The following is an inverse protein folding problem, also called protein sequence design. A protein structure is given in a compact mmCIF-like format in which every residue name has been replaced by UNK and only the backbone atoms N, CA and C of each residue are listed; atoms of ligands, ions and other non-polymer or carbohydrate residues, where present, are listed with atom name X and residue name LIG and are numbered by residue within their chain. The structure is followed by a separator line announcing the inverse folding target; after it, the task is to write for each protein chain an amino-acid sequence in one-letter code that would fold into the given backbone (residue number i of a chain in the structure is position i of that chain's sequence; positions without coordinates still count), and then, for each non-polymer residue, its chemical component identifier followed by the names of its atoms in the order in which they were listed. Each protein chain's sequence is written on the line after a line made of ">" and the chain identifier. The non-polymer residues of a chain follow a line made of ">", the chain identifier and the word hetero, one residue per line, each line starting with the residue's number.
data_IF_856502885878
#
_entry.id   IF_856502885878
#
_cell.length_a   1.000
_cell.length_b   1.000
_cell.length_c   1.000
_cell.angle_alpha   90.00
_cell.angle_beta   90.00
_cell.angle_gamma   90.00
#
_symmetry.space_group_name_H-M   'P 1'
#
loop_
_entity.id
_entity.type
_entity.pdbx_description
1 polymer ?
#
# COMPACT_ATOMS: atom_id res chain seq x y z
N UNK A 1 0.53 -2.38 -11.90
CA UNK A 1 -0.58 -2.01 -11.73
C UNK A 1 -1.60 -2.79 -12.42
N UNK A 2 -2.53 -3.48 -11.18
CA UNK A 2 -4.24 -3.59 -12.18
C UNK A 2 -4.75 -3.05 -12.97
N UNK A 3 -4.96 -3.27 -14.37
CA UNK A 3 -5.53 -2.72 -15.66
C UNK A 3 -6.59 -1.67 -14.96
N UNK A 4 -7.62 -2.58 -14.00
CA UNK A 4 -8.85 -1.81 -13.35
C UNK A 4 -8.00 -0.45 -12.35
N UNK A 5 -7.16 -0.40 -12.39
CA UNK A 5 -7.14 1.29 -11.49
C UNK A 5 -6.60 2.28 -12.22
N UNK A 6 -7.08 3.25 -12.05
CA UNK A 6 -7.16 4.48 -13.36
C UNK A 6 -5.80 5.13 -12.93
N UNK A 7 -5.77 5.41 -11.66
CA UNK A 7 -4.66 6.06 -11.09
C UNK A 7 -4.52 6.27 -9.00
N UNK A 8 -4.49 7.63 -8.63
CA UNK A 8 -4.06 7.76 -7.36
C UNK A 8 -4.30 8.98 -7.06
N UNK A 9 -5.67 8.81 -5.74
CA UNK A 9 -6.48 9.99 -5.54
C UNK A 9 -5.94 10.66 -4.28
N UNK A 10 -4.57 11.49 -4.51
CA UNK A 10 -4.13 12.92 -3.40
C UNK A 10 -4.41 13.75 -3.77
N UNK A 11 -4.22 14.33 -2.31
CA UNK A 11 -4.66 15.57 -1.74
C UNK A 11 -3.30 15.75 -0.42
N UNK A 12 -3.80 17.03 0.06
CA UNK A 12 -2.82 17.74 0.86
C UNK A 12 -2.77 16.76 2.23
N UNK A 13 -4.06 15.91 2.91
CA UNK A 13 -3.96 15.49 3.51
C UNK A 13 -3.53 14.44 3.92
N UNK A 14 -3.56 13.44 2.36
CA UNK A 14 -2.85 12.20 2.55
C UNK A 14 -1.30 11.95 2.12
N UNK A 15 -1.32 13.10 1.57
CA UNK A 15 0.17 13.66 0.87
C UNK A 15 0.91 14.08 2.60
N UNK A 16 0.67 14.58 3.04
CA UNK A 16 1.23 14.84 4.48
C UNK A 16 1.63 13.85 5.33
N UNK A 17 0.27 12.65 5.41
CA UNK A 17 0.47 11.62 6.31
C UNK A 17 1.45 10.97 6.05
N UNK A 18 1.46 10.44 4.68
CA UNK A 18 2.43 9.49 4.16
C UNK A 18 4.10 10.32 4.08
N UNK A 19 4.35 10.98 4.38
CA UNK A 19 5.48 11.98 4.00
C UNK A 19 5.93 12.21 5.72
N UNK A 20 5.05 12.54 6.22
CA UNK A 20 5.22 12.44 7.40
C UNK A 20 6.53 11.27 8.04
N UNK A 21 6.28 10.02 7.58
CA UNK A 21 6.84 8.77 7.90
C UNK A 21 8.14 8.48 6.88
N UNK A 22 8.66 9.38 6.18
CA UNK A 22 9.03 9.64 5.18
C UNK A 22 9.03 8.91 3.97
N UNK A 23 7.89 8.58 3.33
CA UNK A 23 7.41 8.08 2.48
C UNK A 23 7.11 8.67 1.14
N UNK A 24 7.45 8.97 -0.17
CA UNK A 24 7.24 10.18 -1.33
C UNK A 24 5.84 9.36 -1.67
N UNK A 25 5.18 10.39 -2.25
CA UNK A 25 3.99 9.96 -3.34
C UNK A 25 4.92 9.07 -4.85
N UNK A 26 5.97 9.38 -5.42
CA UNK A 26 6.64 8.59 -6.03
C UNK A 26 6.91 7.26 -5.71
N UNK A 27 7.06 7.34 -4.12
CA UNK A 27 7.73 5.78 -3.97
C UNK A 27 6.24 5.08 -3.54
N UNK A 28 5.04 5.30 -3.05
CA UNK A 28 3.99 4.18 -3.10
C UNK A 28 3.48 3.73 -4.51
N UNK A 29 3.68 5.20 -5.25
CA UNK A 29 2.92 4.77 -6.17
C UNK A 29 3.92 3.62 -7.10
N UNK A 30 5.31 3.47 -7.42
CA UNK A 30 6.21 2.59 -7.76
C UNK A 30 6.10 1.05 -6.92
N UNK A 31 5.53 1.15 -5.70
CA UNK A 31 5.15 -0.08 -5.09
C UNK A 31 3.96 -0.65 -5.72
N UNK A 32 2.82 0.18 -6.18
CA UNK A 32 2.04 -0.38 -6.89
C UNK A 32 1.71 -1.08 -7.94
N UNK A 33 3.21 -0.52 -9.10
CA UNK A 33 3.68 -0.67 -10.19
C UNK A 33 4.35 -2.22 -10.25
N UNK A 34 4.36 -2.82 -9.30
CA UNK A 34 5.02 -4.20 -8.58
C UNK A 34 4.37 -5.09 -8.15
N UNK A 35 4.59 -6.40 -7.87
CA UNK A 35 4.00 -7.16 -7.30
C UNK A 35 3.66 -6.93 -6.16
N UNK A 36 1.97 -6.98 -5.59
CA UNK A 36 1.77 -6.64 -3.62
C UNK A 36 1.21 -7.15 -2.98
N UNK A 37 1.01 -7.75 -1.80
CA UNK A 37 0.23 -8.27 -1.09
C UNK A 37 -0.59 -7.33 -0.96
N UNK A 38 -1.70 -7.68 -0.79
CA UNK A 38 -2.97 -7.01 -0.46
C UNK A 38 -3.88 -7.62 1.23
N UNK A 39 -3.80 -7.37 1.91
CA UNK A 39 -4.82 -7.99 3.58
C UNK A 39 -5.78 -6.57 3.91
N UNK A 40 -6.92 -7.29 4.28
CA UNK A 40 -8.03 -6.27 4.79
C UNK A 40 -7.47 -5.99 5.97
N UNK A 41 -8.24 -4.63 6.41
CA UNK A 41 -7.79 -3.84 7.79
C UNK A 41 -8.82 -3.55 8.19
N UNK A 42 -9.67 -4.46 9.29
CA UNK A 42 -10.95 -4.29 9.99
C UNK A 42 -10.91 -3.74 10.91
N UNK A 43 -9.80 -3.32 11.72
CA UNK A 43 -9.60 -2.53 12.74
C UNK A 43 -9.60 -0.71 12.62
N UNK A 44 -9.45 -0.82 10.79
CA UNK A 44 -9.36 0.99 10.61
C UNK A 44 -10.32 1.12 9.71
N UNK A 45 -11.20 -0.09 9.08
CA UNK A 45 -12.23 0.08 8.33
C UNK A 45 -13.47 0.64 8.59
N UNK A 46 -13.40 2.08 9.61
CA UNK A 46 -14.73 2.65 10.20
C UNK A 46 -15.09 3.58 8.92
N UNK A 47 -16.56 3.51 8.50
CA UNK A 47 -16.96 3.96 7.62
C UNK A 47 -16.46 3.70 6.09
N UNK A 48 -15.12 2.82 5.86
CA UNK A 48 -15.05 2.87 4.60
C UNK A 48 -13.91 1.93 4.71
N UNK A 49 -14.02 0.87 3.76
CA UNK A 49 -12.87 -0.49 3.92
C UNK A 49 -11.65 0.03 3.72
N UNK A 50 -10.66 -0.06 4.41
CA UNK A 50 -9.33 -0.13 4.38
C UNK A 50 -8.55 -1.33 4.18
N UNK A 51 -7.44 -1.25 3.15
CA UNK A 51 -6.21 -2.32 3.11
C UNK A 51 -4.71 -2.05 3.47
N UNK A 52 -4.22 -3.30 3.71
CA UNK A 52 -2.78 -3.08 4.00
C UNK A 52 -2.29 -3.47 2.84
N UNK A 53 -1.01 -2.38 1.79
CA UNK A 53 -0.58 -3.68 1.39
C UNK A 53 0.97 -3.18 1.36
N UNK A 54 1.22 -4.38 1.16
CA UNK A 54 2.84 -4.47 1.53
C UNK A 54 3.93 -5.11 -0.20
N UNK A 55 4.74 -3.94 -0.36
CA UNK A 55 5.33 -4.23 -1.62
C UNK A 55 6.96 -3.71 -1.43
N UNK A 56 7.28 -3.64 -2.32
CA UNK A 56 8.64 -3.33 -2.77
C UNK A 56 8.42 -1.45 -3.72
N UNK A 57 9.27 -0.45 -2.72
CA UNK A 57 9.68 0.88 -4.03
C UNK A 57 10.84 0.33 -4.94
N UNK A 58 10.55 1.54 -5.62
CA UNK A 58 11.57 1.34 -6.82
C UNK A 58 13.10 1.62 -6.70
N UNK A 59 12.98 1.51 -5.18
CA UNK A 59 14.58 1.57 -4.53
C UNK A 59 14.78 -0.06 -3.92
N UNK A 60 14.22 -0.71 -4.26
CA UNK A 60 13.71 -1.89 -3.33
C UNK A 60 13.61 -2.37 -1.52
N UNK A 61 12.98 -0.42 -0.98
CA UNK A 61 12.58 -1.04 0.17
C UNK A 61 11.55 -1.18 0.75
N UNK A 62 10.93 -2.51 1.26
CA UNK A 62 9.51 -2.39 2.07
C UNK A 62 9.28 -1.66 2.63
N UNK A 63 7.90 -1.33 1.95
CA UNK A 63 6.70 -0.09 2.21
C UNK A 63 5.57 -0.84 2.91
N UNK A 64 4.85 -0.55 3.33
CA UNK A 64 3.39 -0.62 4.69
C UNK A 64 2.70 0.07 3.82
N UNK A 65 1.72 0.40 3.03
CA UNK A 65 0.57 0.99 2.71
C UNK A 65 -0.76 0.94 3.06
N UNK A 66 -1.21 1.85 3.95
CA UNK A 66 -2.44 1.60 4.27
C UNK A 66 -3.53 2.47 3.01
N UNK A 67 -4.66 1.97 2.52
CA UNK A 67 -4.51 2.63 1.42
C UNK A 67 -6.46 2.37 1.41
N UNK A 68 -7.53 3.09 0.50
CA UNK A 68 -9.23 2.87 0.25
C UNK A 68 -9.01 2.75 -0.89
N UNK A 69 -10.13 1.92 -1.84
CA UNK A 69 -10.33 2.12 -2.85
C UNK A 69 -11.60 3.47 -3.07
N UNK A 70 -11.30 4.55 -3.98
CA UNK A 70 -12.24 5.51 -4.79
C UNK A 70 -12.95 5.21 -6.01
N UNK A 71 -14.21 4.77 -6.14
CA UNK A 71 -14.76 4.66 -7.03
C UNK A 71 -15.74 6.05 -7.79
N UNK A 72 -15.33 6.55 -8.96
CA UNK A 72 -15.83 7.21 -9.75
C UNK A 72 -16.25 7.13 -10.71
N UNK A 73 -17.38 6.97 -11.37
CA UNK A 73 -18.14 6.77 -12.94
C UNK A 73 -17.66 5.13 -12.85
N UNK A 74 -16.87 5.06 -13.86
CA UNK A 74 -17.00 3.55 -14.21
C UNK A 74 -15.27 3.07 -13.35
N UNK A 75 -14.32 3.98 -13.11
CA UNK A 75 -12.87 4.40 -12.59
C UNK A 75 -13.01 3.86 -11.27
N UNK A 76 -11.96 3.10 -11.06
CA UNK A 76 -11.23 2.99 -9.69
C UNK A 76 -10.12 3.71 -9.38
N UNK A 77 -9.91 4.31 -8.12
CA UNK A 77 -8.47 4.91 -7.57
C UNK A 77 -8.26 4.76 -6.15
N UNK A 78 -6.86 4.13 -6.18
CA UNK A 78 -6.08 3.98 -4.93
C UNK A 78 -6.05 5.28 -4.31
N UNK A 79 -6.59 5.45 -2.95
CA UNK A 79 -6.45 6.40 -2.14
C UNK A 79 -5.50 5.50 -1.00
N UNK A 80 -4.10 6.13 -0.72
CA UNK A 80 -3.11 6.33 -0.05
C UNK A 80 -3.79 6.82 1.42
N UNK A 81 -3.79 6.30 2.33
CA UNK A 81 -3.86 6.98 3.52
C UNK A 81 -2.82 7.26 4.75
N UNK A 82 -2.19 6.67 4.75
CA UNK A 82 -0.54 6.12 5.38
C UNK A 82 0.30 5.76 4.62
N UNK A 83 1.83 5.57 4.82
CA UNK A 83 2.56 4.84 4.12
C UNK A 83 4.13 4.99 5.40
N UNK A 84 4.82 3.96 5.71
CA UNK A 84 5.66 3.87 6.30
C UNK A 84 6.46 2.70 5.79
N UNK A 85 8.08 2.99 5.84
CA UNK A 85 9.13 1.63 5.69
C UNK A 85 9.33 0.87 6.80
N UNK A 86 9.14 -0.36 6.19
CA UNK A 86 9.16 -1.75 7.28
C UNK A 86 10.29 -2.01 7.81
N UNK A 87 10.44 -2.06 8.88
CA UNK A 87 11.95 -2.40 10.14
C UNK A 87 12.09 -4.20 9.63
N UNK A 88 13.58 -4.10 9.80
CA UNK A 88 14.22 -5.55 9.50
C UNK A 88 13.32 -6.17 9.76
N UNK A 89 13.06 -6.42 10.92
CA UNK A 89 12.53 -7.48 11.86
C UNK A 89 10.84 -7.81 11.22
N UNK A 90 9.97 -6.93 10.65
CA UNK A 90 9.13 -7.45 10.13
C UNK A 90 9.11 -7.85 8.37
N UNK A 91 10.42 -6.92 7.62
CA UNK A 91 10.88 -7.69 6.81
C UNK A 91 10.69 -8.87 6.42
N UNK A 92 11.94 -9.88 7.48
CA UNK A 92 11.71 -10.86 7.62
C UNK A 92 10.84 -11.71 7.90
N UNK A 93 9.76 -11.09 9.05
CA UNK A 93 8.84 -11.97 9.37
C UNK A 93 7.54 -11.86 8.60
N UNK A 94 7.64 -11.44 7.33
CA UNK A 94 6.48 -11.18 6.32
C UNK A 94 7.50 -11.99 4.94
N UNK A 95 8.52 -11.91 4.73
CA UNK A 95 9.38 -13.13 3.74
C UNK A 95 9.23 -14.42 4.65
N UNK A 96 9.27 -14.26 5.87
CA UNK A 96 9.20 -16.14 6.12
C UNK A 96 7.60 -16.64 5.59
N UNK A 97 6.57 -15.44 6.16
CA UNK A 97 5.37 -16.11 6.03
C UNK A 97 4.98 -16.71 4.87
N UNK A 98 5.75 -15.78 3.56
CA UNK A 98 5.03 -15.90 2.23
C UNK A 98 6.21 -17.09 1.42
N UNK A 99 7.15 -17.21 2.27
CA UNK A 99 8.06 -18.53 1.53
C UNK A 99 7.04 -19.54 2.38
N UNK A 100 6.37 -19.90 3.49
CA UNK A 100 5.45 -20.77 4.11
C UNK A 100 4.34 -20.91 3.03
N UNK A 101 3.60 -20.26 2.59
CA UNK A 101 2.43 -19.83 1.56
C UNK A 101 2.78 -20.47 0.20
N UNK A 102 4.31 -20.00 -0.65
CA UNK A 102 4.29 -21.17 -1.66
C UNK A 102 4.91 -22.65 -1.68
N UNK A 103 5.11 -22.74 -0.30
CA UNK A 103 5.65 -24.12 -0.29
C UNK A 103 4.06 -25.47 -0.07
N UNK A 104 3.08 -24.62 -0.10
CA UNK A 104 2.16 -25.76 -0.38
C UNK A 104 1.50 -26.17 -1.48
#
# INVERSE_FOLDING_TARGET
>A
MDPLIAGFDWDEANRGKCRKHGVSAAAIESVFQRPIAVFPDPIHSRGETRFNAIGRSGEGRHVLIVFTARKRVDETFIRPISARYMHAKEVKYYEEEAAKIEKR
#
